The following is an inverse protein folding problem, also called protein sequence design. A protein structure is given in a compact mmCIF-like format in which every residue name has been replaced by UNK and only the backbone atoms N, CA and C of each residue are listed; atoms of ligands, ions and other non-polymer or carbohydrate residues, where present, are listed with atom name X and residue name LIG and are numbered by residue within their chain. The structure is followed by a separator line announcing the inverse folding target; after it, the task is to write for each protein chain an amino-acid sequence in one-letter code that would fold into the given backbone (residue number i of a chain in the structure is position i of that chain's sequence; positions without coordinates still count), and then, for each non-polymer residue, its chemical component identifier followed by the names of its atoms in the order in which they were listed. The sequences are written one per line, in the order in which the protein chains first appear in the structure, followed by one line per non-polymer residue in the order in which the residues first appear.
data_IF_781154945119
#
_entry.id   IF_781154945119
#
_cell.length_a   1.000
_cell.length_b   1.000
_cell.length_c   1.000
_cell.angle_alpha   90.00
_cell.angle_beta   90.00
_cell.angle_gamma   90.00
#
_symmetry.space_group_name_H-M   'P 1'
#
loop_
_entity.id
_entity.type
_entity.pdbx_description
1 polymer ?
#
# COMPACT_ATOMS: atom_id res chain seq x y z
N UNK A 1 -11.89 9.25 -13.44
CA UNK A 1 -11.72 8.30 -13.10
C UNK A 1 -12.05 7.65 -13.14
N UNK A 2 -11.16 5.96 -13.53
CA UNK A 2 -12.07 4.75 -14.29
C UNK A 2 -11.34 3.64 -12.81
N UNK A 3 -12.88 2.23 -13.63
CA UNK A 3 -12.84 1.37 -12.81
C UNK A 3 -12.57 0.39 -12.96
N UNK A 4 -11.34 -0.36 -12.35
CA UNK A 4 -10.46 -1.43 -13.30
C UNK A 4 -11.19 -2.68 -13.05
N UNK A 5 -11.23 -3.55 -13.42
CA UNK A 5 -11.32 -4.80 -13.75
C UNK A 5 -10.48 -5.72 -12.93
N UNK A 6 -11.04 -6.61 -11.76
CA UNK A 6 -9.68 -7.49 -11.14
C UNK A 6 -9.70 -8.45 -12.20
N UNK A 7 -8.78 -8.24 -13.06
CA UNK A 7 -8.01 -9.12 -13.82
C UNK A 7 -6.62 -8.70 -13.86
N UNK A 8 -5.46 -9.94 -14.03
CA UNK A 8 -4.11 -9.28 -13.97
C UNK A 8 -3.56 -9.08 -15.40
N UNK A 9 -3.43 -8.01 -16.11
CA UNK A 9 -3.22 -7.41 -17.59
C UNK A 9 -1.68 -7.67 -17.83
N UNK A 10 -1.06 -6.57 -16.69
CA UNK A 10 0.51 -6.38 -17.21
C UNK A 10 1.26 -7.31 -16.16
N UNK A 11 2.71 -7.48 -16.30
CA UNK A 11 3.29 -8.26 -15.94
C UNK A 11 3.34 -7.13 -14.07
N UNK A 12 3.12 -7.80 -12.42
CA UNK A 12 3.11 -6.69 -11.34
C UNK A 12 4.34 -6.56 -11.43
N UNK A 13 4.60 -5.68 -10.48
CA UNK A 13 5.67 -4.79 -9.92
C UNK A 13 6.48 -6.22 -8.87
N UNK A 14 7.57 -6.54 -9.05
CA UNK A 14 8.12 -7.33 -8.32
C UNK A 14 8.66 -6.67 -6.88
N UNK A 15 8.06 -7.50 -5.67
CA UNK A 15 8.62 -7.02 -4.37
C UNK A 15 9.96 -7.99 -4.17
N UNK A 16 10.49 -7.36 -4.01
CA UNK A 16 11.93 -7.91 -3.19
C UNK A 16 11.86 -7.85 -1.67
N UNK A 17 13.03 -8.46 -1.07
CA UNK A 17 13.26 -8.80 0.49
C UNK A 17 13.79 -7.51 0.76
N UNK A 18 14.88 -6.99 -0.17
CA UNK A 18 15.61 -5.72 -0.33
C UNK A 18 14.48 -4.52 -0.32
N UNK A 19 13.63 -4.83 -0.94
CA UNK A 19 13.01 -3.45 -0.92
C UNK A 19 11.76 -3.20 0.65
N UNK A 20 11.72 -4.98 0.97
CA UNK A 20 11.58 -4.58 3.15
C UNK A 20 12.69 -3.98 3.41
N UNK A 21 13.45 -4.45 3.51
CA UNK A 21 14.97 -4.00 4.69
C UNK A 21 15.58 -3.14 4.44
N UNK A 22 15.05 -2.49 3.07
CA UNK A 22 15.46 -0.89 2.83
C UNK A 22 15.30 0.30 3.81
N UNK A 23 14.17 -0.13 4.67
CA UNK A 23 13.21 1.08 5.44
C UNK A 23 12.27 2.22 4.18
N UNK A 24 12.85 1.91 3.02
CA UNK A 24 12.36 3.12 2.26
C UNK A 24 11.21 3.20 1.78
N UNK A 25 10.74 1.74 1.30
CA UNK A 25 9.73 1.17 0.81
C UNK A 25 8.23 1.20 1.54
N UNK A 26 8.31 1.53 2.86
CA UNK A 26 7.18 1.53 3.26
C UNK A 26 6.29 0.49 3.81
N UNK A 27 6.72 -1.20 3.25
CA UNK A 27 6.36 -2.21 3.08
C UNK A 27 7.47 -2.87 4.43
N UNK A 28 6.35 -3.47 5.55
CA UNK A 28 6.73 -4.33 6.53
C UNK A 28 6.73 -5.62 6.40
N UNK A 29 5.80 -6.27 5.62
CA UNK A 29 5.73 -7.80 5.53
C UNK A 29 5.01 -8.32 4.00
N UNK A 30 5.75 -9.23 3.51
CA UNK A 30 5.32 -9.61 2.30
C UNK A 30 5.39 -11.26 2.70
N UNK A 31 4.09 -11.87 3.37
CA UNK A 31 4.22 -13.19 3.80
C UNK A 31 3.30 -13.86 2.68
N UNK A 32 2.63 -14.91 3.01
CA UNK A 32 1.94 -15.77 2.21
C UNK A 32 0.41 -15.71 2.40
N UNK A 33 -0.01 -14.61 3.71
CA UNK A 33 -1.06 -14.67 4.80
C UNK A 33 -1.52 -13.47 4.57
N UNK A 34 -0.20 -12.10 4.73
CA UNK A 34 -0.30 -10.89 5.04
C UNK A 34 0.75 -9.92 4.10
N UNK A 35 0.17 -9.38 3.23
CA UNK A 35 1.34 -8.11 2.61
C UNK A 35 0.53 -6.79 3.65
N UNK A 36 1.38 -6.00 4.39
CA UNK A 36 1.51 -5.09 5.18
C UNK A 36 2.27 -3.35 4.39
N UNK A 37 1.48 -2.52 4.45
CA UNK A 37 2.17 -1.50 4.01
C UNK A 37 1.75 -0.54 5.10
N UNK A 38 2.95 0.14 5.83
CA UNK A 38 2.86 1.44 6.65
C UNK A 38 2.53 3.13 6.05
N UNK A 39 1.27 3.76 6.09
CA UNK A 39 1.03 4.56 5.37
C UNK A 39 1.43 5.99 5.94
N UNK A 40 1.50 6.04 7.44
CA UNK A 40 1.68 7.08 7.91
C UNK A 40 3.10 7.46 8.68
N UNK A 41 3.07 8.35 7.41
CA UNK A 41 4.55 9.42 7.91
C UNK A 41 4.46 9.89 9.06
N UNK A 42 4.95 9.40 9.76
CA UNK A 42 5.15 9.42 11.63
C UNK A 42 6.68 9.21 12.00
N UNK A 43 7.32 10.33 12.64
CA UNK A 43 8.59 9.41 13.39
C UNK A 43 9.56 10.97 12.54
N UNK A 44 10.67 10.27 12.39
CA UNK A 44 12.23 11.15 12.20
C UNK A 44 11.97 12.47 11.53
N UNK A 45 11.35 12.20 10.14
CA UNK A 45 10.56 12.75 9.16
C UNK A 45 10.16 14.02 9.55
N UNK A 46 8.76 13.83 10.51
CA UNK A 46 7.80 14.66 11.27
C UNK A 46 8.58 15.46 12.24
N UNK A 47 9.86 14.52 13.24
CA UNK A 47 10.92 15.55 14.16
C UNK A 47 11.67 16.60 13.21
N UNK A 48 12.46 16.51 12.25
CA UNK A 48 13.14 17.07 11.68
C UNK A 48 12.51 18.35 10.85
N UNK A 49 11.14 17.72 10.08
CA UNK A 49 10.43 19.65 9.58
C UNK A 49 10.33 20.40 11.09
N UNK A 50 9.49 19.79 12.26
CA UNK A 50 9.05 20.23 13.58
C UNK A 50 10.26 21.42 14.31
N UNK A 51 11.37 20.18 14.29
CA UNK A 51 12.83 21.27 14.67
C UNK A 51 13.07 22.44 13.65
N UNK A 52 13.10 22.12 12.53
CA UNK A 52 13.84 23.10 11.48
C UNK A 52 12.63 24.13 11.98
N UNK A 53 11.06 23.97 11.91
CA UNK A 53 10.15 25.21 12.18
C UNK A 53 10.35 26.01 13.30
N UNK A 54 10.78 25.29 14.73
CA UNK A 54 10.85 26.12 15.77
C UNK A 54 12.54 26.29 15.13
N UNK A 55 13.27 26.42 14.81
CA UNK A 55 14.99 27.01 14.98
C UNK A 55 14.64 28.33 13.86
N UNK A 56 13.10 28.11 12.77
CA UNK A 56 13.17 29.51 11.99
C UNK A 56 12.54 30.39 12.83
N UNK A 57 11.77 29.83 13.54
CA UNK A 57 10.88 31.17 14.81
C UNK A 57 11.92 31.52 15.55
N UNK A 58 12.71 31.16 16.16
CA UNK A 58 14.02 31.40 16.69
C UNK A 58 14.61 33.04 15.89
N UNK A 59 14.81 32.68 14.51
CA UNK A 59 15.35 34.25 14.21
C UNK A 59 14.65 35.51 14.05
N UNK A 60 13.45 35.16 14.42
CA UNK A 60 12.21 36.14 14.73
C UNK A 60 12.33 37.22 15.96
N UNK A 61 13.00 36.25 17.07
CA UNK A 61 13.56 36.75 18.53
C UNK A 61 14.36 37.68 18.54
N UNK A 62 15.04 38.01 17.68
CA UNK A 62 16.09 38.65 17.36
C UNK A 62 15.55 39.76 16.72
N UNK A 63 14.33 40.21 16.74
CA UNK A 63 13.53 41.82 16.25
C UNK A 63 13.00 42.37 17.36
N UNK A 64 12.88 43.59 17.67
CA UNK A 64 12.32 44.36 18.55
C UNK A 64 11.26 44.90 17.87
N UNK A 65 10.69 44.27 17.15
CA UNK A 65 9.27 44.68 16.49
C UNK A 65 8.22 43.36 16.76
N UNK A 66 7.45 43.65 18.02
CA UNK A 66 6.94 42.77 18.52
C UNK A 66 5.66 42.19 17.16
N UNK A 67 5.51 42.68 15.94
CA UNK A 67 4.63 42.34 15.10
C UNK A 67 5.32 41.43 14.53
N UNK A 68 6.96 41.49 14.00
CA UNK A 68 7.70 40.44 13.69
C UNK A 68 7.86 39.47 14.27
N UNK A 69 7.80 39.40 16.15
CA UNK A 69 8.08 38.01 16.78
C UNK A 69 6.73 37.44 16.38
N UNK A 70 5.65 37.93 16.99
CA UNK A 70 4.17 37.40 16.77
C UNK A 70 4.10 36.42 15.11
N UNK A 71 4.28 37.35 14.87
CA UNK A 71 3.98 36.66 12.96
C UNK A 71 5.31 35.61 13.09
N UNK A 72 6.58 35.50 13.83
CA UNK A 72 7.46 34.08 13.04
C UNK A 72 7.08 33.02 14.13
N UNK A 73 6.54 33.37 15.57
CA UNK A 73 6.21 32.37 16.23
C UNK A 73 4.59 31.72 15.65
N UNK A 74 3.69 32.35 14.94
CA UNK A 74 2.38 32.02 14.60
C UNK A 74 2.55 31.34 13.66
N UNK A 75 3.53 31.91 12.57
CA UNK A 75 4.11 30.89 10.98
C UNK A 75 4.53 29.61 11.21
N UNK A 76 5.95 29.72 11.89
CA UNK A 76 6.85 28.56 12.43
C UNK A 76 6.79 28.12 13.74
N UNK A 77 6.63 28.85 14.60
CA UNK A 77 6.77 28.13 16.34
C UNK A 77 5.95 27.46 16.15
N UNK A 78 4.59 27.70 16.20
CA UNK A 78 3.18 27.18 16.66
C UNK A 78 3.27 25.88 15.76
N UNK A 79 3.18 25.79 14.05
CA UNK A 79 3.14 24.89 13.61
C UNK A 79 4.70 23.67 13.87
N UNK A 80 5.83 24.10 14.21
CA UNK A 80 6.71 23.55 14.53
C UNK A 80 6.76 21.93 15.79
N UNK A 81 5.95 23.32 16.62
CA UNK A 81 5.47 21.98 17.93
C UNK A 81 4.80 21.29 17.66
N UNK A 82 3.63 21.70 17.20
CA UNK A 82 2.33 20.72 16.29
C UNK A 82 2.78 19.75 15.90
N UNK A 83 3.72 19.73 14.83
CA UNK A 83 4.48 18.86 13.96
C UNK A 83 5.03 17.97 14.67
N UNK A 84 6.07 18.52 15.90
CA UNK A 84 6.81 17.44 17.19
C UNK A 84 6.10 16.71 17.41
N UNK A 85 4.62 17.44 18.56
CA UNK A 85 4.03 16.53 18.72
C UNK A 85 2.87 15.43 17.91
N UNK A 86 2.89 15.81 16.97
CA UNK A 86 1.87 14.85 16.04
C UNK A 86 3.29 13.90 15.68
N UNK A 87 4.78 13.79 15.60
CA UNK A 87 5.54 13.04 15.51
C UNK A 87 5.16 11.74 16.79
N UNK A 88 4.91 12.29 18.18
CA UNK A 88 4.85 11.57 19.23
C UNK A 88 3.24 10.60 19.30
N UNK A 89 2.13 11.52 18.89
CA UNK A 89 0.95 11.13 19.20
C UNK A 89 0.16 10.32 17.99
N UNK A 90 0.49 10.72 16.65
CA UNK A 90 -0.67 10.23 15.72
C UNK A 90 -0.45 8.77 15.47
N UNK A 91 -1.70 8.05 15.18
CA UNK A 91 -1.52 6.61 15.54
C UNK A 91 -0.75 5.68 13.99
N UNK A 92 -0.05 4.75 14.00
CA UNK A 92 0.57 4.45 13.18
C UNK A 92 -0.45 3.50 12.37
N UNK A 93 -1.29 3.96 10.62
CA UNK A 93 -1.73 3.18 10.15
C UNK A 93 -0.74 2.58 9.51
N UNK A 94 -2.21 0.84 9.33
CA UNK A 94 -1.46 0.49 8.02
C UNK A 94 -2.48 0.15 7.10
N UNK A 95 -1.96 0.01 5.67
CA UNK A 95 -2.70 -0.75 4.59
C UNK A 95 -2.34 -2.11 4.57
N UNK A 96 -3.55 -3.32 5.05
CA UNK A 96 -3.33 -4.40 5.46
C UNK A 96 -3.86 -5.02 4.15
N UNK A 97 -3.05 -6.63 3.42
CA UNK A 97 -4.10 -7.13 2.33
C UNK A 97 -3.86 -8.34 3.23
N UNK A 98 -5.12 -8.88 3.38
CA UNK A 98 -5.27 -10.33 4.25
C UNK A 98 -5.69 -11.15 3.00
N UNK A 99 -4.89 -11.98 2.65
CA UNK A 99 -4.71 -13.21 1.29
C UNK A 99 -5.76 -14.37 1.62
N UNK A 100 -6.05 -14.56 3.05
CA UNK A 100 -6.56 -15.54 3.03
C UNK A 100 -8.34 -15.29 2.97
N UNK A 101 -8.55 -14.58 3.66
CA UNK A 101 -10.02 -13.88 4.29
C UNK A 101 -10.50 -13.32 3.16
N UNK A 102 -9.33 -12.71 2.23
CA UNK A 102 -9.81 -12.07 0.76
C UNK A 102 -10.36 -10.65 1.20
N UNK A 103 -9.79 -9.84 2.38
CA UNK A 103 -9.86 -8.04 2.44
C UNK A 103 -8.58 -7.72 2.74
N UNK A 104 -9.23 -6.29 2.27
CA UNK A 104 -8.30 -5.39 2.33
C UNK A 104 -8.46 -3.93 3.33
N UNK A 105 -7.70 -4.18 4.49
CA UNK A 105 -8.02 -3.03 5.78
C UNK A 105 -6.93 -1.67 4.74
N UNK A 106 -7.96 -0.90 4.40
CA UNK A 106 -7.88 0.33 3.98
C UNK A 106 -7.70 1.61 4.88
N UNK A 107 -6.87 2.18 4.81
CA UNK A 107 -6.20 3.55 5.53
C UNK A 107 -7.30 5.01 5.06
N UNK A 108 -7.64 5.45 5.80
CA UNK A 108 -8.49 6.95 5.20
C UNK A 108 -7.73 8.05 5.97
N UNK A 109 -7.65 9.04 5.13
CA UNK A 109 -7.22 10.41 5.66
C UNK A 109 -8.46 10.95 6.89
N UNK A 110 -7.87 11.02 7.46
CA UNK A 110 -8.68 11.48 8.76
C UNK A 110 -9.62 10.89 9.28
N UNK A 111 -9.75 9.42 9.09
CA UNK A 111 -10.54 8.73 9.44
C UNK A 111 -10.25 7.09 9.73
N UNK A 112 -10.88 6.72 10.74
CA UNK A 112 -10.20 5.55 10.47
C UNK A 112 -10.70 4.19 9.88
N UNK A 113 -9.48 3.10 9.78
CA UNK A 113 -9.14 2.52 8.52
C UNK A 113 -10.77 1.50 8.34
N UNK A 114 -10.85 0.88 7.38
CA UNK A 114 -12.00 0.32 6.82
C UNK A 114 -11.57 -0.99 6.15
N UNK A 115 -12.22 -2.31 6.60
CA UNK A 115 -12.18 -3.29 6.30
C UNK A 115 -13.15 -3.77 4.76
N UNK A 116 -12.75 -3.65 3.78
CA UNK A 116 -13.41 -4.23 2.43
C UNK A 116 -12.65 -5.05 2.01
N UNK A 117 -14.16 -6.23 2.00
CA UNK A 117 -13.79 -7.35 1.04
C UNK A 117 -13.34 -7.16 -0.30
N UNK A 118 -12.36 -8.18 -0.66
CA UNK A 118 -11.64 -8.02 -2.22
C UNK A 118 -13.15 -8.37 -3.41
N UNK A 119 -13.64 -9.07 -2.98
CA UNK A 119 -14.49 -9.78 -3.72
C UNK A 119 -15.63 -9.30 -4.34
N UNK A 120 -16.04 -7.82 -3.27
CA UNK A 120 -17.13 -7.11 -3.66
C UNK A 120 -16.75 -5.68 -3.69
N UNK A 121 -15.37 -5.27 -3.17
CA UNK A 121 -14.72 -3.84 -3.20
C UNK A 121 -14.15 -3.68 -5.01
N UNK A 122 -13.91 -2.53 -5.29
CA UNK A 122 -13.12 -1.71 -6.49
C UNK A 122 -11.90 -0.88 -6.44
N UNK A 123 -11.25 -1.35 -7.35
CA UNK A 123 -10.45 -0.85 -7.71
C UNK A 123 -10.66 0.73 -8.55
N UNK A 124 -9.96 1.58 -8.30
CA UNK A 124 -10.50 2.70 -9.40
C UNK A 124 -8.94 3.83 -9.37
N UNK A 125 -8.87 3.59 -10.31
CA UNK A 125 -7.87 4.75 -11.05
C UNK A 125 -7.87 6.34 -10.74
N UNK A 126 -7.18 6.76 -10.18
CA UNK A 126 -7.86 8.66 -9.65
C UNK A 126 -6.63 9.14 -10.33
N UNK A 127 -6.93 10.43 -10.16
CA UNK A 127 -5.90 11.00 -10.75
C UNK A 127 -5.71 12.40 -9.50
N UNK A 128 -4.48 12.37 -8.96
CA UNK A 128 -4.17 13.69 -8.12
C UNK A 128 -2.93 14.89 -8.46
N UNK A 129 -2.80 15.67 -8.22
CA UNK A 129 -1.74 16.89 -8.44
C UNK A 129 -0.97 16.00 -7.12
N UNK A 130 0.50 15.71 -7.67
CA UNK A 130 1.53 15.66 -6.72
C UNK A 130 2.65 16.74 -6.75
N UNK A 131 2.57 17.19 -7.71
CA UNK A 131 3.22 18.42 -7.88
C UNK A 131 2.48 19.57 -8.58
N UNK A 132 3.15 20.76 -8.94
CA UNK A 132 2.75 21.72 -9.66
C UNK A 132 2.70 21.46 -11.28
N UNK A 133 1.70 21.40 -11.83
CA UNK A 133 1.89 20.92 -13.09
C UNK A 133 2.21 19.49 -13.13
N UNK A 134 2.02 19.02 -12.25
CA UNK A 134 1.89 16.81 -12.56
C UNK A 134 0.95 16.30 -12.46
N UNK A 135 0.29 15.52 -13.15
CA UNK A 135 -1.12 15.12 -12.58
C UNK A 135 -0.51 13.48 -12.67
N UNK A 136 -0.53 13.09 -11.36
CA UNK A 136 -0.34 11.70 -11.28
C UNK A 136 -1.24 10.80 -10.85
N UNK A 137 -1.21 9.53 -12.04
CA UNK A 137 -2.65 8.75 -11.56
C UNK A 137 -1.96 8.04 -10.26
N UNK A 138 -2.99 7.81 -9.69
CA UNK A 138 -3.09 6.38 -8.21
C UNK A 138 -4.61 5.77 -8.40
N UNK A 139 -3.93 4.60 -7.93
CA UNK A 139 -4.69 3.43 -7.45
C UNK A 139 -5.68 3.77 -5.83
N UNK A 140 -7.27 3.29 -6.07
CA UNK A 140 -8.09 3.59 -4.79
C UNK A 140 -8.22 1.93 -4.83
N UNK A 141 -9.04 1.86 -3.56
CA UNK A 141 -9.07 0.77 -3.30
C UNK A 141 -11.28 1.42 -2.60
N UNK A 142 -12.19 1.06 -3.28
CA UNK A 142 -13.32 1.45 -2.85
C UNK A 142 -14.58 0.33 -2.59
N UNK A 143 -14.76 0.38 -1.06
CA UNK A 143 -16.04 -0.37 -0.68
C UNK A 143 -17.77 -0.63 -1.80
N UNK A 144 -17.27 0.56 -2.46
CA UNK A 144 -18.99 1.22 -3.44
C UNK A 144 -18.57 1.85 -4.65
N UNK A 145 -19.03 1.86 -5.77
CA UNK A 145 -19.61 2.89 -7.18
C UNK A 145 -20.08 4.07 -6.54
N UNK A 146 -21.09 3.94 -5.93
CA UNK A 146 -22.10 4.65 -5.41
C UNK A 146 -21.41 6.05 -3.79
N UNK A 147 -20.69 5.48 -3.22
CA UNK A 147 -19.84 5.76 -1.96
C UNK A 147 -18.46 5.53 -2.35
N UNK A 148 -17.59 6.40 -3.02
CA UNK A 148 -15.93 6.05 -3.36
C UNK A 148 -15.62 6.63 -2.08
N UNK A 149 -15.97 7.31 -1.53
CA UNK A 149 -15.62 7.82 -0.59
C UNK A 149 -15.39 6.53 0.93
N UNK A 150 -16.03 5.69 1.05
CA UNK A 150 -15.77 4.39 1.62
C UNK A 150 -14.53 4.11 0.80
N UNK A 151 -13.40 4.43 1.16
CA UNK A 151 -12.27 3.86 0.34
C UNK A 151 -10.66 4.83 0.48
N UNK A 152 -9.65 4.28 0.23
CA UNK A 152 -8.78 5.15 0.08
C UNK A 152 -7.81 4.70 -0.84
N UNK A 153 -6.93 5.73 -1.18
CA UNK A 153 -5.66 5.48 -1.89
C UNK A 153 -4.58 4.13 -1.31
N UNK A 154 -4.26 2.89 -2.29
CA UNK A 154 -3.74 2.30 -2.01
C UNK A 154 -2.52 1.94 -2.44
N UNK A 155 -1.94 2.54 -3.91
CA UNK A 155 -0.78 2.89 -4.58
C UNK A 155 -0.95 4.40 -4.98
N UNK A 156 0.48 4.38 -5.04
CA UNK A 156 1.03 5.85 -5.69
C UNK A 156 1.74 5.72 -6.73
N UNK A 157 1.33 5.88 -7.89
CA UNK A 157 1.98 5.57 -9.19
C UNK A 157 1.61 4.19 -9.75
N UNK A 158 2.44 3.41 -11.34
CA UNK A 158 2.18 2.27 -11.40
C UNK A 158 0.81 1.70 -11.44
N UNK A 159 -0.42 2.49 -11.82
CA UNK A 159 -1.87 2.09 -11.63
C UNK A 159 -1.90 0.14 -11.94
N UNK A 160 -1.30 0.55 -12.98
CA UNK A 160 -1.46 -0.85 -13.53
C UNK A 160 -0.65 -2.19 -13.03
N UNK A 161 0.57 -1.72 -12.82
CA UNK A 161 1.39 -3.01 -12.24
C UNK A 161 0.84 -3.69 -10.74
N UNK A 162 0.71 -2.06 -10.20
CA UNK A 162 0.25 -2.47 -8.61
C UNK A 162 -1.02 -3.31 -8.48
N UNK A 163 -2.18 -2.41 -9.83
CA UNK A 163 -3.60 -3.65 -9.18
C UNK A 163 -3.13 -5.08 -9.89
N UNK A 164 -2.62 -5.43 -10.85
CA UNK A 164 -2.25 -6.63 -11.86
C UNK A 164 -1.56 -7.50 -10.43
N UNK A 165 -0.65 -7.11 -9.28
CA UNK A 165 0.10 -7.44 -8.12
C UNK A 165 -1.12 -7.98 -7.08
N UNK A 166 -1.99 -7.07 -6.90
CA UNK A 166 -3.14 -6.88 -5.59
C UNK A 166 -4.18 -8.40 -6.31
N UNK A 167 -4.58 -7.76 -7.73
CA UNK A 167 -5.58 -9.12 -8.39
C UNK A 167 -4.83 -10.59 -8.11
N UNK A 168 -3.47 -10.19 -8.68
CA UNK A 168 -2.59 -11.96 -8.03
C UNK A 168 -2.40 -12.02 -6.70
N UNK A 169 -2.03 -11.31 -5.95
CA UNK A 169 -1.67 -11.38 -4.50
C UNK A 169 -3.13 -11.85 -3.81
N UNK A 170 -3.85 -11.92 -3.71
CA UNK A 170 -5.29 -11.35 -3.39
C UNK A 170 -5.96 -12.93 -3.54
N UNK A 171 -6.09 -13.25 -4.97
CA UNK A 171 -5.99 -14.48 -5.29
C UNK A 171 -5.43 -15.65 -4.56
N UNK A 172 -6.08 -16.61 -3.47
CA UNK A 172 -5.73 -17.51 -2.46
C UNK A 172 -5.21 -18.57 -3.64
N UNK A 173 -6.05 -18.84 -4.81
CA UNK A 173 -5.94 -20.02 -5.47
C UNK A 173 -4.78 -19.80 -6.44
N UNK A 174 -3.95 -18.93 -6.76
CA UNK A 174 -2.46 -18.86 -7.36
C UNK A 174 -1.65 -18.91 -6.98
N UNK A 175 -0.42 -19.41 -7.13
CA UNK A 175 0.90 -19.29 -6.78
C UNK A 175 0.98 -17.41 -6.08
N UNK A 176 2.13 -17.99 -5.39
CA UNK A 176 2.37 -16.23 -4.93
C UNK A 176 3.20 -14.93 -5.80
N UNK A 177 2.62 -13.90 -6.30
CA UNK A 177 3.75 -13.05 -7.47
C UNK A 177 4.79 -12.97 -7.01
N UNK A 178 5.56 -12.28 -8.66
CA UNK A 178 6.72 -12.46 -8.41
C UNK A 178 7.70 -11.84 -7.75
N UNK A 179 8.75 -11.81 -7.01
CA UNK A 179 9.51 -11.38 -6.13
C UNK A 179 10.06 -11.91 -4.95
N UNK A 180 11.27 -11.90 -4.11
CA UNK A 180 12.22 -12.50 -3.74
C UNK A 180 11.84 -12.53 -2.72
N UNK A 181 10.98 -11.29 -1.88
CA UNK A 181 9.96 -11.39 -0.74
C UNK A 181 9.03 -12.61 0.03
N UNK A 182 8.75 -13.38 -1.40
CA UNK A 182 7.82 -14.48 -1.08
C UNK A 182 8.45 -15.65 -1.34
N UNK A 183 9.78 -16.21 -1.59
CA UNK A 183 10.70 -16.79 -1.99
C UNK A 183 10.25 -18.25 -0.61
N UNK A 184 10.54 -17.75 0.43
CA UNK A 184 10.23 -18.70 1.90
C UNK A 184 9.23 -19.22 1.90
N UNK A 185 8.31 -18.61 1.23
CA UNK A 185 6.76 -18.97 1.06
C UNK A 185 6.33 -19.83 0.38
N UNK A 186 6.60 -19.76 -0.53
CA UNK A 186 6.51 -20.67 -1.90
C UNK A 186 5.69 -21.75 -1.77
N UNK A 187 6.77 -22.37 -1.02
CA UNK A 187 6.46 -23.76 -1.01
C UNK A 187 5.52 -24.69 0.02
N UNK A 188 5.07 -23.88 1.20
CA UNK A 188 4.19 -23.88 2.15
C UNK A 188 2.59 -23.27 1.33
N UNK A 189 2.64 -22.41 0.56
CA UNK A 189 1.84 -21.89 -0.09
C UNK A 189 1.29 -22.91 -1.36
N UNK A 190 2.11 -23.85 -2.02
CA UNK A 190 2.29 -24.61 -2.78
C UNK A 190 1.61 -25.73 -2.13
N UNK A 191 1.77 -26.47 -0.84
CA UNK A 191 1.64 -27.58 -0.07
C UNK A 191 -0.03 -26.91 -0.37
N UNK A 192 0.09 -26.04 0.81
CA UNK A 192 -1.50 -25.76 1.05
C UNK A 192 -2.52 -25.57 -0.25
N UNK A 193 -2.38 -25.33 -1.45
CA UNK A 193 -3.18 -25.30 -2.63
C UNK A 193 -3.24 -26.83 -3.21
N UNK A 194 -1.96 -27.37 -3.09
CA UNK A 194 -2.15 -29.20 -3.18
C UNK A 194 -3.07 -29.77 -2.35
N UNK A 195 -2.92 -29.69 -1.03
CA UNK A 195 -3.92 -30.08 0.10
C UNK A 195 -5.44 -29.95 -0.02
N UNK A 196 -5.72 -28.62 -0.99
CA UNK A 196 -7.05 -28.23 -1.52
C UNK A 196 -7.44 -29.24 -2.86
N UNK A 197 -6.59 -29.57 -3.72
CA UNK A 197 -6.60 -29.85 -5.27
C UNK A 197 -6.70 -28.66 -5.90
N UNK A 198 -5.78 -27.94 -5.77
CA UNK A 198 -5.47 -26.87 -6.70
C UNK A 198 -6.98 -26.22 -7.55
N UNK A 199 -7.81 -25.78 -6.48
CA UNK A 199 -8.89 -25.27 -6.75
C UNK A 199 -8.40 -23.80 -7.90
N UNK A 200 -9.37 -23.26 -8.85
CA UNK A 200 -9.42 -22.52 -9.68
C UNK A 200 -9.06 -21.76 -9.71
N UNK A 201 -8.46 -20.48 -10.07
CA UNK A 201 -8.31 -18.97 -10.04
C UNK A 201 -9.26 -18.44 -9.61
N UNK A 202 -9.76 -17.32 -8.62
CA UNK A 202 -10.79 -16.52 -8.46
C UNK A 202 -11.07 -15.30 -9.44
N UNK A 203 -9.76 -14.87 -10.20
CA UNK A 203 -9.88 -14.04 -11.14
C UNK A 203 -9.38 -13.68 -12.23
N UNK A 204 -9.51 -13.97 -13.20
CA UNK A 204 -8.68 -13.99 -14.63
C UNK A 204 -7.85 -13.29 -14.80
N UNK A 205 -6.67 -13.97 -15.40
CA UNK A 205 -5.02 -13.43 -15.81
C UNK A 205 -5.13 -13.30 -17.13
N UNK A 206 -4.61 -12.78 -18.09
CA UNK A 206 -4.24 -12.07 -19.58
C UNK A 206 -2.56 -12.73 -19.45
N UNK A 207 -1.85 -13.15 -18.34
CA UNK A 207 -0.77 -13.24 -18.20
C UNK A 207 -0.35 -14.80 -17.80
N UNK A 208 0.90 -15.34 -18.34
CA UNK A 208 0.73 -16.70 -17.50
C UNK A 208 1.21 -16.38 -15.91
N UNK A 209 0.85 -17.47 -14.93
CA UNK A 209 0.73 -17.27 -13.41
C UNK A 209 1.80 -18.69 -13.18
N UNK A 210 2.74 -18.89 -13.57
CA UNK A 210 3.37 -20.02 -13.37
C UNK A 210 4.01 -20.31 -11.98
N UNK A 211 3.83 -21.75 -11.49
CA UNK A 211 4.50 -22.29 -10.00
C UNK A 211 5.78 -21.83 -10.18
N UNK A 212 6.63 -21.84 -9.08
CA UNK A 212 8.02 -22.00 -8.53
C UNK A 212 8.96 -22.54 -9.46
N UNK A 213 8.32 -23.79 -9.74
CA UNK A 213 9.29 -25.00 -10.49
C UNK A 213 8.23 -25.22 -11.82
N UNK A 214 8.82 -26.02 -13.11
CA UNK A 214 8.18 -27.06 -13.79
C UNK A 214 7.79 -27.75 -13.18
N UNK A 215 8.15 -28.86 -12.07
CA UNK A 215 7.11 -30.00 -11.45
C UNK A 215 6.14 -29.40 -10.66
N UNK A 216 5.90 -28.26 -9.98
CA UNK A 216 4.84 -28.11 -9.24
C UNK A 216 4.32 -27.45 -10.21
N UNK A 217 4.22 -27.02 -11.68
CA UNK A 217 3.52 -26.77 -12.75
C UNK A 217 2.95 -27.32 -13.36
N UNK A 218 3.79 -29.00 -13.10
CA UNK A 218 3.63 -30.06 -14.14
C UNK A 218 2.08 -30.80 -13.04
N UNK A 219 2.40 -31.06 -11.88
CA UNK A 219 1.72 -31.67 -10.91
C UNK A 219 0.21 -30.63 -10.48
N UNK A 220 0.35 -29.59 -10.64
CA UNK A 220 -0.90 -28.29 -10.90
C UNK A 220 -1.96 -29.08 -12.15
N UNK A 221 -1.35 -28.74 -12.83
CA UNK A 221 -1.91 -29.92 -13.95
C UNK A 221 -2.79 -30.69 -14.04
N UNK A 222 -1.73 -31.58 -13.29
CA UNK A 222 -2.01 -33.32 -13.58
C UNK A 222 -3.33 -33.05 -12.30
N UNK A 223 -3.29 -33.30 -11.22
CA UNK A 223 -3.88 -32.73 -10.07
C UNK A 223 -4.90 -31.76 -10.29
N UNK A 224 -5.35 -30.48 -10.72
CA UNK A 224 -6.05 -29.57 -10.91
C UNK A 224 -6.99 -29.87 -11.75
N UNK A 225 -6.08 -30.54 -13.49
CA UNK A 225 -7.16 -30.50 -14.44
C UNK A 225 -7.00 -29.17 -15.41
N UNK A 226 -6.35 -28.18 -15.03
CA UNK A 226 -6.47 -27.01 -15.63
C UNK A 226 -4.75 -26.02 -15.54
#
# INVERSE_FOLDING_TARGET
MEYLKKIIRVKPREITREDIESSNDFTEEASDLYYREKITARGWMSWIIGIILVLMSLIGLVSDDVVVVMGMLMSFGLPGVLTIIYGFVAPIKYQIYDRMNGIITVTRVFRSSVAIPFSSGYGLKGYSNTSPGVISAQLNFVSSKKKPRVGGIIAHHLVEENWSFMVWYMDKNRPLPPGSAFDAYREQDYQRRKAAGFPKPLYPSKIATPEATKEQQAARKRIGGW
#
